data_IF_116705783747
#
_entry.id   IF_116705783747
#
_cell.length_a   1.000
_cell.length_b   1.000
_cell.length_c   1.000
_cell.angle_alpha   90.00
_cell.angle_beta   90.00
_cell.angle_gamma   90.00
#
_symmetry.space_group_name_H-M   'P 1'
#
loop_
_entity.id
_entity.type
_entity.pdbx_description
1 polymer ?
#
# COMPACT_ATOMS: atom_id res chain seq x y z
N UNK A 1 12.35 7.80 -9.14
CA UNK A 1 11.63 8.36 -10.62
C UNK A 1 10.49 7.52 -10.77
N UNK A 2 9.81 8.85 -11.37
CA UNK A 2 7.87 7.53 -12.08
C UNK A 2 8.30 8.30 -13.46
N UNK A 3 6.51 8.41 -13.85
CA UNK A 3 6.88 8.49 -15.44
C UNK A 3 5.76 9.61 -15.41
N UNK A 4 5.69 10.77 -14.30
CA UNK A 4 4.80 11.76 -15.07
C UNK A 4 5.67 12.73 -15.35
N UNK A 5 6.02 12.87 -16.45
CA UNK A 5 6.95 14.26 -17.08
C UNK A 5 6.33 15.12 -17.61
N UNK A 6 6.58 16.52 -17.92
CA UNK A 6 6.84 17.43 -18.82
C UNK A 6 7.23 17.45 -20.00
N UNK A 7 6.34 17.06 -21.14
CA UNK A 7 6.58 17.09 -22.69
C UNK A 7 6.01 17.74 -23.31
N UNK A 8 6.40 19.14 -24.43
CA UNK A 8 5.87 19.73 -25.28
C UNK A 8 4.78 20.77 -23.83
N UNK A 9 4.92 21.10 -22.72
CA UNK A 9 4.41 21.81 -21.98
C UNK A 9 3.61 21.19 -21.09
N UNK A 10 3.41 19.82 -21.30
CA UNK A 10 2.17 19.59 -21.09
C UNK A 10 2.63 17.96 -19.97
N UNK A 11 1.84 18.13 -18.71
CA UNK A 11 2.82 16.97 -17.73
C UNK A 11 1.76 15.85 -18.94
N UNK A 12 2.27 14.44 -18.72
CA UNK A 12 2.10 13.30 -18.93
C UNK A 12 2.27 12.18 -17.76
N UNK A 13 1.14 11.06 -18.51
CA UNK A 13 1.69 9.71 -17.77
C UNK A 13 2.33 9.32 -18.59
N UNK A 14 3.86 8.89 -18.70
CA UNK A 14 4.15 8.00 -19.74
C UNK A 14 4.07 8.68 -20.93
N UNK A 15 3.70 8.08 -22.48
CA UNK A 15 3.10 8.42 -23.25
C UNK A 15 1.85 9.27 -23.59
N UNK A 16 1.24 9.40 -22.51
CA UNK A 16 -0.14 10.04 -22.35
C UNK A 16 -0.63 11.32 -22.04
N UNK A 17 -1.07 12.55 -22.34
CA UNK A 17 -1.02 13.77 -21.72
C UNK A 17 -2.20 14.23 -20.91
N UNK A 18 -2.09 14.35 -19.57
CA UNK A 18 -3.19 14.15 -18.60
C UNK A 18 -4.35 14.65 -18.72
N UNK A 19 -4.11 16.08 -19.82
CA UNK A 19 -5.61 16.85 -20.60
C UNK A 19 -6.18 15.92 -21.27
N UNK A 20 -5.60 15.44 -21.94
CA UNK A 20 -6.17 14.19 -22.39
C UNK A 20 -7.40 12.99 -21.73
N UNK A 21 -6.61 12.85 -20.72
CA UNK A 21 -7.74 11.65 -19.56
C UNK A 21 -8.24 12.57 -19.53
N UNK A 22 -8.44 13.68 -18.47
CA UNK A 22 -9.28 14.87 -18.20
C UNK A 22 -10.38 15.08 -19.30
N UNK A 23 -10.19 14.96 -20.14
CA UNK A 23 -11.04 15.26 -21.19
C UNK A 23 -12.07 14.24 -21.44
N UNK A 24 -11.62 13.34 -21.22
CA UNK A 24 -11.99 11.93 -21.62
C UNK A 24 -13.11 11.10 -20.58
N UNK A 25 -12.31 10.94 -19.52
CA UNK A 25 -12.29 10.48 -18.14
C UNK A 25 -13.36 11.33 -17.30
N UNK A 26 -12.71 12.63 -17.10
CA UNK A 26 -13.54 13.78 -16.17
C UNK A 26 -12.08 13.72 -15.18
N UNK A 27 -12.77 14.25 -14.65
CA UNK A 27 -12.38 14.97 -13.28
C UNK A 27 -12.97 14.62 -11.70
N UNK A 28 -12.25 14.50 -10.06
CA UNK A 28 -11.03 14.16 -9.92
C UNK A 28 -10.81 12.57 -10.80
N UNK A 29 -9.99 11.99 -10.82
CA UNK A 29 -9.24 10.78 -11.33
C UNK A 29 -7.95 10.65 -10.65
N UNK A 30 -7.96 8.97 -10.50
CA UNK A 30 -6.60 8.24 -9.82
C UNK A 30 -5.74 7.61 -11.93
N UNK A 31 -4.77 8.34 -11.49
CA UNK A 31 -4.22 7.78 -12.83
C UNK A 31 -2.71 7.03 -12.81
N UNK A 32 -2.58 5.57 -12.61
CA UNK A 32 -1.78 4.89 -12.46
C UNK A 32 -0.55 4.27 -13.66
N UNK A 33 1.07 4.64 -13.61
CA UNK A 33 1.73 3.91 -15.02
C UNK A 33 2.14 2.72 -14.53
N UNK A 34 2.05 2.07 -15.19
CA UNK A 34 2.25 0.54 -15.14
C UNK A 34 3.92 0.45 -15.55
N UNK A 35 4.49 1.21 -16.54
CA UNK A 35 6.19 1.30 -16.69
C UNK A 35 6.50 1.48 -15.03
N UNK A 36 6.01 2.43 -13.81
CA UNK A 36 6.44 2.75 -13.08
C UNK A 36 5.98 1.76 -11.91
N UNK A 37 5.20 1.05 -12.26
CA UNK A 37 4.62 -0.44 -10.96
C UNK A 37 5.62 -1.47 -11.34
N UNK A 38 6.12 -1.60 -12.78
CA UNK A 38 6.79 -2.89 -12.97
C UNK A 38 8.34 -2.31 -12.71
N UNK A 39 8.47 -1.23 -12.91
CA UNK A 39 9.89 -0.83 -12.64
C UNK A 39 9.85 -1.43 -11.13
N UNK A 40 9.52 -0.46 -10.10
CA UNK A 40 9.77 -0.64 -8.94
C UNK A 40 8.99 -1.99 -8.33
N UNK A 41 8.72 -2.80 -8.54
CA UNK A 41 8.46 -4.27 -8.67
C UNK A 41 9.78 -4.53 -9.08
N UNK A 42 10.49 -4.76 -10.20
CA UNK A 42 11.52 -5.47 -10.50
C UNK A 42 12.83 -4.72 -9.51
N UNK A 43 12.46 -3.67 -9.64
CA UNK A 43 13.87 -2.94 -8.90
C UNK A 43 14.31 -4.50 -7.15
N UNK A 44 12.89 -4.45 -7.13
CA UNK A 44 12.98 -5.40 -5.28
C UNK A 44 13.48 -7.14 -6.02
N UNK A 45 12.73 -7.41 -6.85
CA UNK A 45 13.07 -8.45 -7.67
C UNK A 45 14.70 -9.06 -7.79
N UNK A 46 15.30 -8.49 -8.60
CA UNK A 46 16.12 -7.76 -8.77
C UNK A 46 17.44 -7.68 -7.42
N UNK A 47 16.91 -7.10 -6.58
CA UNK A 47 17.85 -6.39 -5.17
C UNK A 47 18.28 -7.73 -4.30
N UNK A 48 16.70 -9.00 -4.76
CA UNK A 48 16.99 -10.85 -4.27
C UNK A 48 17.08 -11.37 -4.56
N UNK A 49 17.84 -11.03 -6.39
CA UNK A 49 17.91 -12.09 -7.02
C UNK A 49 19.42 -13.35 -6.54
N UNK A 50 19.99 -12.92 -5.27
CA UNK A 50 21.22 -13.58 -4.76
C UNK A 50 20.58 -14.86 -3.86
N UNK A 51 19.07 -15.36 -3.69
CA UNK A 51 18.50 -16.10 -3.34
C UNK A 51 17.04 -16.85 -3.30
N UNK A 52 16.42 -17.73 -3.36
CA UNK A 52 15.14 -17.64 -3.52
C UNK A 52 14.29 -17.03 -2.78
N UNK A 53 14.02 -16.30 -3.44
CA UNK A 53 12.65 -15.31 -2.79
C UNK A 53 11.36 -15.03 -3.50
N UNK A 54 10.47 -14.06 -2.62
CA UNK A 54 9.12 -13.81 -3.65
C UNK A 54 8.89 -12.44 -2.91
N UNK A 55 8.68 -11.38 -3.87
CA UNK A 55 7.91 -10.15 -3.83
C UNK A 55 6.34 -10.31 -3.78
N UNK A 56 5.91 -10.26 -2.41
CA UNK A 56 4.49 -9.98 -2.41
C UNK A 56 4.14 -8.60 -2.09
N UNK A 57 3.41 -8.40 -3.33
CA UNK A 57 3.08 -7.25 -3.13
C UNK A 57 1.33 -6.51 -2.38
N UNK A 58 1.66 -5.97 -1.30
CA UNK A 58 0.86 -5.51 -0.79
C UNK A 58 -0.51 -4.66 -0.87
N UNK A 59 -1.11 -5.81 -1.11
CA UNK A 59 -2.88 -5.60 -1.75
C UNK A 59 -3.21 -4.15 -1.20
N UNK A 60 -3.29 -3.76 0.40
CA UNK A 60 -3.78 -2.43 0.88
C UNK A 60 -3.36 -1.49 0.04
N UNK A 61 -2.09 -1.15 -0.30
CA UNK A 61 -1.80 0.15 -1.01
C UNK A 61 -2.09 0.18 -1.99
N UNK A 62 -2.74 -1.07 -3.27
CA UNK A 62 -4.06 -0.11 -4.05
C UNK A 62 -4.25 -1.35 -4.51
N UNK A 63 -5.64 -1.85 -4.05
CA UNK A 63 -6.26 -3.27 -4.54
C UNK A 63 -6.70 -3.32 -5.74
N UNK A 64 -6.78 -2.45 -6.77
CA UNK A 64 -7.34 -2.32 -8.16
C UNK A 64 -7.02 -3.87 -8.57
N UNK A 65 -7.90 -4.65 -9.60
CA UNK A 65 -7.62 -6.04 -10.14
C UNK A 65 -6.72 -5.73 -11.26
N UNK A 66 -6.54 -4.83 -11.73
CA UNK A 66 -6.19 -4.67 -13.37
C UNK A 66 -4.47 -4.32 -12.92
N UNK A 67 -4.27 -3.65 -11.29
CA UNK A 67 -2.59 -2.99 -11.07
C UNK A 67 -2.01 -4.60 -10.40
N UNK A 68 -3.09 -5.61 -9.96
CA UNK A 68 -2.50 -6.79 -9.67
C UNK A 68 -2.25 -7.92 -10.36
N UNK A 69 -3.40 -7.85 -11.62
CA UNK A 69 -2.88 -8.53 -12.61
C UNK A 69 -1.46 -8.02 -13.38
N UNK A 70 -1.25 -7.14 -13.18
CA UNK A 70 -0.33 -6.27 -13.89
C UNK A 70 0.69 -7.05 -13.39
N UNK A 71 0.75 -6.69 -12.25
CA UNK A 71 2.13 -7.04 -11.12
C UNK A 71 2.13 -8.93 -10.78
N UNK A 72 1.51 -9.40 -10.79
CA UNK A 72 1.27 -11.03 -10.76
C UNK A 72 1.92 -11.33 -12.42
N UNK A 73 1.34 -10.48 -13.14
CA UNK A 73 2.10 -11.39 -14.84
C UNK A 73 3.58 -11.05 -14.62
N UNK A 74 3.85 -10.29 -14.00
CA UNK A 74 5.50 -10.08 -13.76
C UNK A 74 5.83 -10.91 -12.86
N UNK A 75 5.19 -11.35 -12.11
CA UNK A 75 6.18 -12.63 -11.29
C UNK A 75 5.41 -12.39 -9.60
N UNK A 76 4.58 -11.16 -9.44
CA UNK A 76 4.85 -10.40 -8.12
C UNK A 76 3.82 -11.85 -7.46
N UNK A 77 3.99 -11.99 -5.89
CA UNK A 77 2.85 -12.64 -5.07
C UNK A 77 2.60 -11.50 -4.84
N UNK A 78 1.12 -11.52 -3.55
CA UNK A 78 0.28 -11.03 -3.01
C UNK A 78 0.15 -11.14 -1.27
N UNK A 79 0.65 -9.71 -1.11
CA UNK A 79 0.30 -9.81 0.73
C UNK A 79 -1.61 -9.55 0.86
N UNK A 80 -2.14 -10.14 1.62
CA UNK A 80 -3.34 -9.62 1.69
C UNK A 80 -3.80 -9.88 3.00
N UNK A 81 -4.53 -9.28 3.58
CA UNK A 81 -5.29 -8.26 4.89
C UNK A 81 -6.77 -8.99 5.26
N UNK A 82 -7.38 -9.70 4.22
CA UNK A 82 -8.83 -9.50 4.14
C UNK A 82 -9.13 -10.48 3.12
N UNK A 83 -10.20 -11.24 3.45
CA UNK A 83 -10.84 -12.27 2.50
C UNK A 83 -11.64 -11.45 1.61
N UNK A 84 -11.74 -9.90 1.21
CA UNK A 84 -11.62 -9.44 0.20
C UNK A 84 -10.90 -9.05 -0.87
N UNK A 85 -9.73 -8.76 -0.33
CA UNK A 85 -8.18 -8.51 -1.13
C UNK A 85 -8.00 -10.14 -1.79
N UNK A 86 -7.79 -11.41 -0.70
CA UNK A 86 -7.65 -11.97 -0.96
C UNK A 86 -8.30 -12.71 -2.52
N UNK A 87 -9.77 -12.28 -2.66
CA UNK A 87 -10.81 -12.32 -3.81
C UNK A 87 -10.31 -11.61 -4.62
N UNK A 88 -9.54 -10.09 -4.48
CA UNK A 88 -9.41 -9.82 -5.92
C UNK A 88 -7.60 -9.91 -6.22
N UNK A 89 -6.95 -10.86 -5.51
CA UNK A 89 -6.26 -10.96 -6.17
C UNK A 89 -6.33 -12.71 -7.11
N UNK A 90 -7.26 -12.95 -6.12
CA UNK A 90 -7.37 -14.22 -7.21
C UNK A 90 -8.08 -14.12 -8.44
N UNK A 91 -9.00 -13.30 -8.12
CA UNK A 91 -9.69 -12.58 -9.97
C UNK A 91 -8.87 -11.82 -10.81
N UNK A 92 -7.93 -11.43 -10.25
CA UNK A 92 -6.66 -11.23 -10.75
C UNK A 92 -5.81 -12.14 -11.75
N UNK A 93 -6.10 -13.56 -11.22
CA UNK A 93 -5.52 -14.62 -11.40
C UNK A 93 -4.29 -14.74 -10.75
N UNK A 94 -4.24 -14.37 -9.93
CA UNK A 94 -3.16 -15.03 -9.10
C UNK A 94 -3.09 -16.50 -8.23
N UNK A 95 -2.53 -17.31 -8.54
CA UNK A 95 -2.22 -18.60 -8.11
C UNK A 95 -2.44 -18.92 -6.39
N UNK A 96 -2.54 -19.39 -6.26
CA UNK A 96 -2.91 -19.74 -4.01
C UNK A 96 -1.72 -19.31 -3.44
N UNK A 97 -1.13 -20.33 -4.23
CA UNK A 97 0.75 -20.16 -3.75
C UNK A 97 1.67 -19.57 -3.85
N UNK A 98 1.20 -18.33 -4.51
CA UNK A 98 1.88 -17.30 -4.28
C UNK A 98 0.92 -15.82 -3.27
N UNK A 99 -0.37 -16.56 -2.80
CA UNK A 99 -0.58 -15.43 -2.01
C UNK A 99 -0.51 -15.69 -0.47
N UNK A 100 -0.14 -14.62 0.79
CA UNK A 100 0.26 -14.24 1.07
C UNK A 100 -0.88 -13.90 2.62
N UNK A 101 -1.58 -14.41 3.70
CA UNK A 101 -2.33 -14.07 4.30
C UNK A 101 -2.08 -13.38 5.67
N UNK A 102 -1.89 -12.43 5.63
CA UNK A 102 -1.39 -11.37 7.06
C UNK A 102 -3.02 -10.62 7.77
N UNK A 103 -2.64 -9.96 9.01
CA UNK A 103 -3.39 -9.35 9.61
C UNK A 103 -3.70 -9.50 10.96
N UNK A 104 -4.61 -8.73 11.84
CA UNK A 104 -4.74 -9.25 12.90
C UNK A 104 -5.89 -9.70 13.50
N UNK A 105 -7.18 -9.62 12.68
CA UNK A 105 -8.54 -10.01 12.60
C UNK A 105 -8.91 -10.54 11.66
N UNK A 106 -7.91 -11.76 11.55
CA UNK A 106 -8.73 -12.67 10.44
C UNK A 106 -9.78 -13.56 11.37
N UNK A 107 -11.23 -13.95 10.87
CA UNK A 107 -12.10 -14.22 11.37
C UNK A 107 -12.18 -16.00 11.12
N UNK A 108 -12.56 -16.44 11.66
CA UNK A 108 -12.82 -18.00 11.23
C UNK A 108 -13.96 -17.97 10.11
N UNK A 109 -14.45 -17.25 9.39
CA UNK A 109 -15.52 -17.47 7.84
C UNK A 109 -14.17 -17.05 6.87
N UNK A 110 -13.23 -15.98 7.00
CA UNK A 110 -12.23 -15.64 6.10
C UNK A 110 -11.06 -16.88 6.28
N UNK A 111 -10.40 -17.68 7.21
CA UNK A 111 -9.93 -18.20 7.72
C UNK A 111 -10.23 -20.08 6.65
N UNK A 112 -11.76 -20.01 7.05
CA UNK A 112 -12.85 -21.11 6.16
C UNK A 112 -12.76 -20.87 4.79
N UNK A 113 -12.82 -19.99 3.94
CA UNK A 113 -12.40 -19.77 3.05
C UNK A 113 -11.32 -19.65 2.27
N UNK A 114 -10.05 -19.01 2.90
CA UNK A 114 -9.15 -18.82 2.22
C UNK A 114 -8.15 -20.59 2.02
N UNK A 115 -8.87 -21.35 3.32
CA UNK A 115 -8.16 -22.68 3.40
C UNK A 115 -8.66 -23.64 2.58
N UNK A 116 -9.94 -23.37 1.90
CA UNK A 116 -10.72 -23.96 0.42
C UNK A 116 -9.93 -23.61 -0.86
N UNK A 117 -9.67 -22.89 -0.61
CA UNK A 117 -9.13 -22.49 -2.16
C UNK A 117 -7.72 -22.47 -2.22
N UNK A 118 -7.40 -22.22 -0.66
CA UNK A 118 -5.72 -22.49 -0.83
C UNK A 118 -4.77 -21.39 -0.65
N UNK A 119 -3.56 -21.16 -0.14
CA UNK A 119 -3.07 -20.12 0.35
C UNK A 119 -1.17 -20.57 0.87
N UNK A 120 -0.66 -19.47 0.18
CA UNK A 120 0.98 -19.96 0.54
C UNK A 120 1.28 -20.41 2.33
N UNK A 121 0.51 -19.01 2.80
CA UNK A 121 1.33 -19.26 4.01
C UNK A 121 -0.12 -18.04 4.93
N UNK A 122 -0.07 -18.54 6.13
CA UNK A 122 -0.87 -17.70 6.84
C UNK A 122 0.00 -16.94 8.22
N UNK A 123 0.52 -15.61 8.12
CA UNK A 123 1.07 -15.18 9.01
C UNK A 123 0.30 -15.07 10.83
N UNK A 124 0.54 -15.47 11.28
CA UNK A 124 -0.31 -15.57 12.95
C UNK A 124 0.48 -14.25 13.30
N UNK A 125 -0.62 -13.55 14.23
CA UNK A 125 -0.20 -12.46 14.93
C UNK A 125 -1.07 -12.87 16.02
N UNK A 126 -1.44 -13.78 16.56
CA UNK A 126 -1.58 -14.25 18.24
C UNK A 126 -1.98 -15.31 18.52
N UNK A 127 -1.57 -16.27 19.67
CA UNK A 127 -2.21 -17.31 20.55
C UNK A 127 -3.51 -17.60 20.04
N UNK A 128 -4.55 -17.07 20.38
CA UNK A 128 -6.09 -17.35 20.20
C UNK A 128 -6.24 -17.64 18.52
N UNK A 129 -5.45 -16.51 17.87
CA UNK A 129 -5.35 -16.93 16.01
C UNK A 129 -5.38 -18.47 15.70
N UNK A 130 -3.92 -18.20 16.33
CA UNK A 130 -3.39 -19.99 15.99
C UNK A 130 -3.99 -20.91 16.29
N UNK A 131 -4.75 -20.91 17.78
CA UNK A 131 -5.67 -22.15 17.86
C UNK A 131 -7.28 -21.84 17.20
N UNK A 132 -8.10 -21.41 16.58
CA UNK A 132 -8.76 -20.91 16.14
C UNK A 132 -7.99 -21.59 14.18
N UNK A 133 -7.50 -21.35 14.31
CA UNK A 133 -6.57 -21.98 12.82
C UNK A 133 -6.20 -23.30 13.04
N UNK A 134 -6.11 -23.65 13.88
CA UNK A 134 -6.06 -25.16 14.05
C UNK A 134 -7.21 -25.92 14.06
N UNK A 135 -8.08 -25.66 14.68
CA UNK A 135 -9.40 -26.17 14.29
C UNK A 135 -10.06 -26.02 13.05
N UNK A 136 -9.90 -24.85 12.50
CA UNK A 136 -10.29 -24.90 11.12
C UNK A 136 -9.69 -26.12 10.62
N UNK A 137 -8.35 -25.91 10.22
CA UNK A 137 -7.63 -26.87 9.60
C UNK A 137 -7.97 -28.32 9.62
N UNK A 138 -8.19 -28.51 10.89
CA UNK A 138 -8.48 -30.17 11.10
C UNK A 138 -9.71 -30.29 10.90
N UNK A 139 -10.93 -29.80 11.10
CA UNK A 139 -12.16 -30.00 10.51
C UNK A 139 -11.94 -29.58 9.01
N UNK A 140 -11.30 -29.09 8.19
CA UNK A 140 -11.45 -29.11 6.95
C UNK A 140 -10.38 -30.27 6.20
N UNK A 141 -9.46 -31.03 7.39
CA UNK A 141 -8.92 -32.09 6.91
C UNK A 141 -7.56 -31.65 5.89
N UNK A 142 -6.93 -30.12 6.43
CA UNK A 142 -5.77 -30.22 5.80
C UNK A 142 -4.56 -29.28 6.87
N UNK A 143 -3.37 -29.36 6.34
CA UNK A 143 -2.29 -28.88 6.86
C UNK A 143 -1.80 -27.73 6.05
N UNK A 144 -1.44 -25.94 7.00
CA UNK A 144 -1.65 -25.12 6.33
C UNK A 144 -0.11 -24.20 7.15
N UNK A 145 0.38 -24.20 5.89
CA UNK A 145 1.93 -24.06 6.52
C UNK A 145 1.96 -22.16 7.21
N UNK A 146 2.30 -22.02 8.26
CA UNK A 146 2.35 -20.72 8.94
C UNK A 146 3.88 -20.37 8.75
N UNK A 147 3.50 -19.04 9.46
CA UNK A 147 4.75 -18.25 9.92
C UNK A 147 4.05 -17.80 11.13
N UNK A 148 4.73 -17.41 12.10
CA UNK A 148 4.51 -16.33 13.15
C UNK A 148 5.05 -14.85 12.98
N UNK A 149 4.15 -13.74 13.27
CA UNK A 149 4.51 -12.64 13.07
C UNK A 149 5.48 -12.22 14.31
N UNK A 150 6.58 -11.97 14.45
CA UNK A 150 7.09 -11.63 16.11
C UNK A 150 7.28 -9.86 15.98
N UNK A 151 7.31 -9.02 16.85
CA UNK A 151 7.53 -7.80 17.19
C UNK A 151 8.76 -7.81 17.87
N UNK A 152 9.82 -7.30 16.87
CA UNK A 152 11.51 -7.62 17.59
C UNK A 152 11.51 -6.39 18.57
N UNK A 153 10.67 -5.41 18.94
CA UNK A 153 10.82 -3.97 19.55
C UNK A 153 12.28 -3.27 19.10
N UNK A 154 11.90 -2.88 18.10
CA UNK A 154 12.44 -1.87 17.55
C UNK A 154 11.97 -0.48 17.16
N UNK A 155 12.33 0.66 17.24
CA UNK A 155 11.57 1.79 16.74
C UNK A 155 12.29 1.83 15.47
N UNK A 156 10.69 2.14 14.56
CA UNK A 156 10.96 2.32 13.30
C UNK A 156 11.09 3.97 13.22
N UNK A 157 11.35 4.97 14.31
CA UNK A 157 11.42 6.42 13.70
C UNK A 157 10.48 7.04 12.65
N UNK A 158 9.58 6.22 12.33
CA UNK A 158 8.36 6.61 11.69
C UNK A 158 6.84 7.44 12.56
N UNK A 159 6.23 7.82 11.42
CA UNK A 159 4.77 8.44 12.48
C UNK A 159 4.06 7.43 13.28
N UNK A 160 3.82 7.91 14.16
CA UNK A 160 3.11 7.02 15.63
C UNK A 160 1.97 6.29 14.47
N UNK A 161 1.28 6.32 14.05
CA UNK A 161 0.04 6.11 13.58
C UNK A 161 0.08 4.74 12.58
N UNK A 162 1.58 4.86 11.83
CA UNK A 162 2.69 3.69 10.95
C UNK A 162 3.19 2.75 11.64
N UNK A 163 3.90 2.98 12.56
CA UNK A 163 5.20 2.23 13.72
C UNK A 163 3.95 1.41 13.70
N UNK A 164 4.49 0.10 13.70
CA UNK A 164 4.24 -1.27 14.29
C UNK A 164 5.10 -2.65 14.84
N UNK A 165 6.57 -1.82 14.91
CA UNK A 165 7.14 -2.47 15.54
C UNK A 165 7.67 -2.64 16.95
N UNK A 166 6.83 -1.89 18.07
CA UNK A 166 7.36 -1.28 19.27
C UNK A 166 6.46 -2.17 20.39
N UNK A 167 6.95 -2.77 21.42
CA UNK A 167 6.30 -3.63 22.50
C UNK A 167 4.95 -3.67 22.34
N UNK A 168 3.87 -1.90 22.29
CA UNK A 168 2.51 -1.79 22.79
C UNK A 168 2.08 -1.39 21.83
N UNK A 169 2.18 -2.02 20.46
CA UNK A 169 1.46 -2.27 19.35
C UNK A 169 0.63 -3.37 19.32
N UNK A 170 -0.38 -3.30 18.56
CA UNK A 170 -1.61 -4.15 18.04
C UNK A 170 -1.27 -5.26 17.69
N UNK A 171 0.18 -5.69 17.15
CA UNK A 171 0.63 -6.43 16.11
C UNK A 171 1.81 -7.36 16.43
N UNK A 172 1.19 -8.56 16.03
CA UNK A 172 3.03 -9.66 16.05
C UNK A 172 2.74 -10.23 17.88
N UNK A 173 3.43 -10.78 17.88
CA UNK A 173 3.68 -11.41 19.17
C UNK A 173 5.15 -11.18 19.98
N UNK A 174 5.15 -10.44 21.01
CA UNK A 174 6.63 -10.21 21.09
C UNK A 174 7.57 -11.48 21.37
N UNK A 175 8.86 -10.77 20.60
CA UNK A 175 10.27 -11.56 20.63
C UNK A 175 10.07 -12.43 21.57
N UNK A 176 9.88 -11.88 22.54
CA UNK A 176 10.82 -12.12 24.12
C UNK A 176 9.57 -13.99 24.35
N UNK A 177 8.76 -13.78 23.71
CA UNK A 177 7.70 -15.21 23.64
C UNK A 177 7.36 -15.87 22.60
N UNK A 178 8.21 -15.40 21.72
CA UNK A 178 8.33 -16.38 20.42
C UNK A 178 8.67 -17.81 20.79
N UNK A 179 9.54 -18.65 21.80
CA UNK A 179 9.84 -19.30 21.84
C UNK A 179 8.48 -20.17 22.33
N UNK A 180 8.25 -19.72 23.21
CA UNK A 180 7.31 -20.64 23.97
C UNK A 180 5.54 -20.66 22.67
N UNK A 181 5.69 -19.64 21.85
CA UNK A 181 4.57 -19.98 20.87
C UNK A 181 4.71 -20.92 19.89
N UNK A 182 6.24 -20.96 19.16
CA UNK A 182 6.73 -21.95 18.17
C UNK A 182 6.10 -22.92 19.21
N UNK A 183 6.83 -23.73 20.24
CA UNK A 183 6.43 -24.94 20.95
C UNK A 183 5.16 -25.28 21.18
N UNK A 184 4.35 -24.08 21.68
CA UNK A 184 2.69 -24.54 21.30
C UNK A 184 2.15 -24.73 19.79
N UNK A 185 2.53 -24.18 19.10
CA UNK A 185 2.45 -24.58 17.37
C UNK A 185 2.51 -26.06 17.14
N UNK A 186 3.61 -26.26 17.36
CA UNK A 186 4.23 -27.56 16.95
C UNK A 186 3.35 -28.74 17.76
N UNK A 187 2.31 -28.72 18.40
CA UNK A 187 1.52 -29.83 18.99
C UNK A 187 0.01 -29.58 18.54
N UNK A 188 -0.13 -27.85 17.74
CA UNK A 188 -1.59 -28.01 16.94
C UNK A 188 -1.51 -28.57 15.90
N UNK A 189 -3.04 -29.47 15.45
CA UNK A 189 -2.76 -30.27 14.38
C UNK A 189 -3.15 -29.12 13.69
N UNK A 190 -3.08 -29.84 11.96
CA UNK A 190 -3.41 -28.99 10.98
C UNK A 190 -2.31 -27.63 10.61
N UNK A 191 -1.72 -27.31 11.75
CA UNK A 191 -0.45 -26.48 11.32
C UNK A 191 1.25 -26.74 11.13
N UNK A 192 1.43 -26.42 10.00
CA UNK A 192 2.85 -26.45 9.95
C UNK A 192 3.82 -25.03 9.58
N UNK A 193 4.42 -25.38 10.86
CA UNK A 193 5.23 -24.11 10.75
C UNK A 193 6.31 -24.31 9.66
N UNK A 194 6.62 -23.48 9.26
CA UNK A 194 7.70 -23.09 7.90
C UNK A 194 8.21 -21.72 8.01
N UNK A 195 8.65 -20.85 8.77
CA UNK A 195 8.82 -19.65 9.01
C UNK A 195 8.54 -18.33 10.21
N UNK A 196 9.37 -17.31 9.71
CA UNK A 196 8.76 -15.70 10.79
C UNK A 196 8.55 -14.74 10.30
N UNK A 197 7.44 -13.84 10.41
CA UNK A 197 7.51 -12.94 10.07
C UNK A 197 7.53 -11.57 10.53
N UNK A 198 8.13 -10.52 10.22
CA UNK A 198 8.21 -9.75 10.78
C UNK A 198 7.82 -8.31 10.06
N UNK A 199 7.20 -7.43 10.62
CA UNK A 199 6.68 -5.71 9.44
C UNK A 199 7.32 -4.33 10.58
N UNK A 200 8.16 -3.96 11.00
CA UNK A 200 8.42 -2.97 11.45
C UNK A 200 8.13 -1.42 11.33
N UNK A 201 7.13 -1.41 10.21
CA UNK A 201 6.40 0.24 10.11
C UNK A 201 6.40 0.15 8.75
N UNK A 202 6.12 1.42 8.65
CA UNK A 202 5.61 2.20 7.23
C UNK A 202 6.42 3.79 7.30
N UNK A 203 6.90 3.92 5.75
CA UNK A 203 7.84 4.78 5.35
C UNK A 203 9.12 5.62 6.19
N UNK A 204 9.82 4.21 5.95
CA UNK A 204 11.07 4.12 6.89
C UNK A 204 12.26 4.56 5.78
N UNK A 205 13.06 6.14 6.22
CA UNK A 205 13.75 6.64 5.59
C UNK A 205 15.03 5.96 5.86
N UNK A 206 15.23 5.48 7.20
CA UNK A 206 16.73 5.10 7.13
C UNK A 206 16.85 3.13 7.22
N UNK A 207 17.74 2.88 6.96
CA UNK A 207 17.90 0.88 6.76
C UNK A 207 18.10 0.76 8.15
N UNK A 208 18.92 1.51 8.98
CA UNK A 208 19.40 1.10 10.98
C UNK A 208 18.22 0.25 11.17
N UNK A 209 16.89 0.84 11.45
CA UNK A 209 15.51 -0.24 12.09
C UNK A 209 15.75 -1.57 11.36
N UNK A 210 15.53 -1.76 10.18
CA UNK A 210 15.81 -2.66 9.31
C UNK A 210 16.94 -3.56 9.88
N UNK A 211 17.76 -3.11 9.73
CA UNK A 211 19.50 -3.96 10.12
C UNK A 211 19.42 -4.64 11.65
N UNK A 212 18.32 -3.73 12.30
CA UNK A 212 18.07 -4.15 13.95
C UNK A 212 17.09 -5.27 13.92
N UNK A 213 16.25 -5.24 13.17
CA UNK A 213 15.44 -6.04 13.31
C UNK A 213 15.55 -7.46 12.51
N UNK A 214 15.71 -7.47 11.72
CA UNK A 214 16.46 -8.68 10.78
C UNK A 214 17.94 -9.24 11.73
N UNK A 215 19.03 -8.56 12.16
CA UNK A 215 19.60 -9.21 13.55
C UNK A 215 18.83 -10.18 14.37
N UNK A 216 17.68 -9.59 15.06
CA UNK A 216 17.05 -9.95 15.94
C UNK A 216 16.32 -11.55 15.67
N UNK A 217 15.45 -11.33 13.99
CA UNK A 217 15.07 -12.65 13.46
C UNK A 217 16.09 -13.63 12.79
N UNK A 218 17.35 -13.27 12.89
CA UNK A 218 18.33 -13.91 12.40
C UNK A 218 18.86 -15.26 14.06
N UNK A 219 19.48 -14.26 14.92
CA UNK A 219 18.97 -14.60 16.24
C UNK A 219 18.42 -15.52 16.76
N UNK A 220 16.97 -15.51 16.26
CA UNK A 220 15.56 -16.03 16.58
C UNK A 220 15.42 -17.25 15.86
N UNK A 221 15.42 -17.24 14.89
CA UNK A 221 15.84 -18.46 13.52
C UNK A 221 17.04 -19.42 14.18
N UNK A 222 18.16 -19.29 14.43
CA UNK A 222 18.93 -20.19 15.24
C UNK A 222 18.59 -20.71 15.96
N UNK A 223 17.83 -19.91 17.85
CA UNK A 223 17.02 -20.20 18.57
C UNK A 223 16.14 -21.53 18.23
N UNK A 224 15.25 -21.28 17.14
CA UNK A 224 13.71 -21.62 16.68
C UNK A 224 14.33 -23.58 16.02
N UNK A 225 15.53 -23.42 14.86
CA UNK A 225 16.10 -24.33 14.60
C UNK A 225 16.73 -25.33 15.68
N UNK A 226 17.78 -24.64 16.58
CA UNK A 226 18.11 -25.32 17.70
C UNK A 226 16.99 -26.51 18.84
N UNK A 227 15.58 -25.64 19.13
CA UNK A 227 14.54 -26.09 19.46
C UNK A 227 13.79 -27.33 18.31
N UNK A 228 14.39 -27.54 17.23
CA UNK A 228 14.03 -28.55 16.28
C UNK A 228 12.99 -27.88 15.28
N UNK A 229 12.61 -26.60 15.19
CA UNK A 229 11.32 -26.06 14.18
C UNK A 229 12.38 -25.73 13.14
N UNK A 230 12.07 -26.32 12.15
CA UNK A 230 11.86 -26.47 10.54
C UNK A 230 11.48 -24.71 9.96
N UNK A 231 12.61 -23.90 9.91
CA UNK A 231 12.60 -22.63 10.03
C UNK A 231 13.26 -21.97 8.29
N UNK A 232 12.39 -22.30 6.86
CA UNK A 232 12.93 -22.48 5.87
C UNK A 232 12.36 -21.09 4.88
N UNK A 233 11.52 -20.12 5.58
CA UNK A 233 11.38 -19.20 5.27
C UNK A 233 10.97 -17.57 5.97
N UNK A 234 11.81 -16.71 5.53
CA UNK A 234 11.72 -15.33 6.24
C UNK A 234 11.24 -14.68 5.66
N UNK A 235 9.66 -14.07 6.20
CA UNK A 235 8.80 -12.59 5.75
C UNK A 235 9.32 -11.53 6.06
N UNK A 236 9.78 -10.93 5.53
CA UNK A 236 10.99 -9.42 6.22
C UNK A 236 10.05 -8.04 6.02
N UNK A 237 8.80 -8.51 6.13
CA UNK A 237 7.32 -7.52 5.86
C UNK A 237 7.99 -6.24 4.73
N UNK A 238 7.52 -5.21 4.55
CA UNK A 238 7.66 -3.92 3.98
C UNK A 238 8.25 -3.05 4.37
N UNK A 239 7.88 -1.58 4.14
CA UNK A 239 8.01 -0.46 4.60
C UNK A 239 8.69 0.92 4.03
N UNK A 240 9.70 0.05 3.39
CA UNK A 240 10.75 1.18 2.61
C UNK A 240 9.79 2.41 2.22
N UNK A 241 10.31 3.50 2.37
CA UNK A 241 9.66 4.78 2.01
C UNK A 241 9.88 5.41 0.44
N UNK A 242 9.38 6.03 0.29
CA UNK A 242 9.05 7.42 -0.99
C UNK A 242 9.86 8.36 -0.79
N UNK A 243 9.73 9.60 -1.66
CA UNK A 243 9.76 10.49 -1.32
C UNK A 243 8.33 11.39 -1.76
N UNK A 244 8.02 11.98 -0.92
CA UNK A 244 6.78 12.65 -1.45
C UNK A 244 6.83 13.71 -1.42
N UNK A 245 7.96 14.75 -1.30
CA UNK A 245 8.36 15.95 -2.07
C UNK A 245 9.56 15.90 -2.42
N UNK A 246 9.65 16.86 -3.52
CA UNK A 246 11.42 16.63 -4.53
C UNK A 246 12.04 16.93 -4.38
N UNK A 247 12.19 18.17 -3.35
CA UNK A 247 12.82 18.60 -2.49
C UNK A 247 13.74 17.38 -0.65
N UNK A 248 12.50 16.27 -0.97
CA UNK A 248 13.33 15.32 0.50
C UNK A 248 14.66 14.77 -0.22
N UNK A 249 15.51 14.27 0.68
CA UNK A 249 16.85 13.66 0.43
C UNK A 249 15.89 12.28 -0.27
N UNK A 250 16.81 11.48 -0.90
CA UNK A 250 16.26 10.56 -1.62
C UNK A 250 16.17 9.42 -0.46
N UNK A 251 15.09 8.59 -0.12
CA UNK A 251 15.15 7.57 0.36
C UNK A 251 15.83 6.36 0.40
N UNK A 252 16.04 5.13 0.83
CA UNK A 252 17.54 4.31 0.33
C UNK A 252 16.38 3.75 -0.80
N UNK A 253 17.49 2.99 -1.36
CA UNK A 253 17.16 2.10 -2.94
C UNK A 253 16.54 1.08 -2.55
N UNK A 254 16.09 -0.24 -3.30
CA UNK A 254 15.85 -1.45 -3.18
C UNK A 254 16.95 -2.79 -3.41
N UNK A 255 18.27 -2.02 -3.59
CA UNK A 255 19.27 -2.42 -3.62
C UNK A 255 19.97 -2.38 -2.63
N UNK A 256 20.00 -1.39 -1.82
CA UNK A 256 20.57 -0.98 -0.78
C UNK A 256 19.98 -2.08 0.15
N UNK A 257 18.83 -1.85 0.47
CA UNK A 257 17.64 -2.51 1.28
C UNK A 257 17.94 -3.82 0.98
N UNK A 258 18.00 -4.36 -0.07
CA UNK A 258 18.39 -6.20 -0.20
C UNK A 258 19.71 -6.35 0.05
N UNK A 259 20.77 -5.37 -0.04
CA UNK A 259 22.04 -5.51 0.77
C UNK A 259 21.90 -5.85 1.89
N UNK A 260 21.23 -4.92 3.00
CA UNK A 260 20.71 -5.24 4.32
C UNK A 260 20.10 -6.57 4.70
N UNK A 261 19.34 -7.10 3.89
CA UNK A 261 18.54 -8.34 3.88
C UNK A 261 19.71 -9.35 4.09
N UNK A 262 20.48 -9.43 2.87
CA UNK A 262 21.85 -10.52 2.56
C UNK A 262 22.59 -10.26 3.47
N UNK A 263 23.17 -9.36 4.34
CA UNK A 263 23.81 -9.24 5.04
C UNK A 263 23.36 -9.60 6.29
N UNK A 264 22.30 -9.67 6.61
CA UNK A 264 21.49 -9.94 8.27
C UNK A 264 21.35 -11.35 8.53
N UNK A 265 20.51 -11.86 6.94
CA UNK A 265 20.15 -13.29 6.95
C UNK A 265 20.27 -14.27 5.93
N UNK A 266 21.19 -13.62 5.30
CA UNK A 266 21.31 -14.19 3.89
C UNK A 266 22.33 -15.65 4.36
N UNK A 267 22.58 -15.49 5.34
CA UNK A 267 23.76 -17.15 5.89
C UNK A 267 22.86 -17.99 6.24
N UNK A 268 21.58 -17.96 6.87
CA UNK A 268 20.46 -18.83 7.24
C UNK A 268 20.19 -20.07 6.03
N UNK A 269 20.06 -19.20 4.97
CA UNK A 269 19.50 -20.58 3.38
C UNK A 269 17.79 -20.15 3.27
N UNK A 270 17.60 -19.50 4.27
CA UNK A 270 15.56 -19.45 3.99
C UNK A 270 15.58 -18.93 2.72
N UNK A 271 14.27 -18.94 2.14
CA UNK A 271 13.76 -18.32 1.47
C UNK A 271 12.80 -16.85 1.78
N UNK A 272 13.32 -15.92 1.46
CA UNK A 272 13.37 -14.86 1.67
C UNK A 272 11.95 -13.76 0.95
N UNK A 273 10.70 -13.90 1.75
CA UNK A 273 9.32 -12.80 1.34
C UNK A 273 9.54 -11.59 1.46
N UNK A 274 9.39 -9.99 1.14
CA UNK A 274 9.05 -9.17 1.21
C UNK A 274 7.62 -8.83 1.18
N UNK A 275 6.90 -7.73 1.88
CA UNK A 275 5.92 -7.40 1.48
C UNK A 275 5.64 -5.70 0.58
N UNK A 276 6.19 -5.20 0.19
CA UNK A 276 6.15 -4.09 -0.54
C UNK A 276 4.76 -3.06 -0.61
N UNK A 277 4.48 -2.28 -0.16
CA UNK A 277 2.97 -1.67 -1.00
C UNK A 277 3.70 -0.54 -1.44
N UNK A 278 3.69 0.56 -0.72
CA UNK A 278 4.23 2.00 -0.53
C UNK A 278 5.29 1.86 -2.18
N UNK A 279 6.32 1.89 -2.06
CA UNK A 279 7.48 1.73 -3.05
C UNK A 279 6.99 1.26 -4.34
N UNK A 280 5.81 0.88 -4.35
CA UNK A 280 5.95 0.42 -6.06
C UNK A 280 4.57 0.89 -6.07
N UNK A 281 3.67 1.47 -5.33
CA UNK A 281 2.51 1.71 -5.60
C UNK A 281 2.43 3.53 -5.70
N UNK A 282 3.23 4.05 -4.74
CA UNK A 282 2.48 5.31 -3.97
C UNK A 282 3.35 6.36 -5.54
N UNK A 283 4.51 6.96 -6.14
CA UNK A 283 5.06 7.21 -7.16
C UNK A 283 4.16 6.67 -8.47
N UNK A 284 3.56 5.73 -8.03
CA UNK A 284 2.97 5.26 -9.43
C UNK A 284 1.77 5.21 -10.30
N UNK A 285 1.07 6.63 -9.23
CA UNK A 285 0.09 7.08 -9.51
C UNK A 285 -0.09 8.77 -8.79
N UNK A 286 -1.51 9.67 -9.65
CA UNK A 286 -1.38 10.52 -9.29
C UNK A 286 -2.88 10.64 -9.01
N UNK A 287 -3.66 11.63 -8.76
CA UNK A 287 -4.83 12.03 -8.02
C UNK A 287 -4.67 13.17 -9.30
N UNK A 288 -5.31 13.41 -10.42
CA UNK A 288 -5.86 14.35 -10.92
C UNK A 288 -7.20 15.02 -10.97
N UNK A 289 -7.29 16.55 -10.89
CA UNK A 289 -8.23 16.99 -10.27
C UNK A 289 -8.18 18.99 -11.27
N UNK A 290 -9.22 18.77 -11.24
CA UNK A 290 -9.03 20.02 -11.73
C UNK A 290 -9.60 21.56 -10.59
N UNK A 291 -9.30 23.04 -10.51
CA UNK A 291 -9.50 24.10 -10.41
C UNK A 291 -10.84 24.24 -10.43
N UNK A 292 -11.68 24.57 -9.39
CA UNK A 292 -13.50 24.70 -9.27
C UNK A 292 -13.16 26.46 -9.14
N UNK A 293 -12.67 26.93 -8.47
CA UNK A 293 -12.70 28.56 -7.53
C UNK A 293 -11.42 28.82 -7.37
N UNK A 294 -11.09 30.29 -8.01
CA UNK A 294 -9.86 30.94 -6.71
C UNK A 294 -10.61 31.87 -5.96
N UNK A 295 -10.60 31.88 -4.96
CA UNK A 295 -11.38 32.32 -3.86
C UNK A 295 -10.01 33.71 -3.02
N UNK A 296 -10.10 34.53 -3.41
CA UNK A 296 -9.09 35.55 -2.50
C UNK A 296 -9.97 36.03 -0.71
N UNK A 297 -8.79 36.27 -0.14
CA UNK A 297 -9.94 36.34 1.21
C UNK A 297 -8.91 37.26 1.50
N UNK A 298 -9.05 38.32 2.64
CA UNK A 298 -8.01 38.88 3.76
C UNK A 298 -6.88 39.06 4.07
N UNK A 299 -6.22 37.75 4.51
CA UNK A 299 -5.07 37.26 4.77
C UNK A 299 -4.61 35.72 3.67
N UNK A 300 -5.18 35.61 2.88
CA UNK A 300 -4.83 34.27 2.44
C UNK A 300 -6.11 33.82 1.66
N UNK A 301 -4.94 33.33 0.34
CA UNK A 301 -5.90 32.57 -0.71
C UNK A 301 -6.41 31.44 -0.91
N UNK A 302 -7.74 30.99 -1.39
CA UNK A 302 -8.28 29.58 -1.24
C UNK A 302 -8.11 28.93 -2.44
N UNK A 303 -6.85 28.06 -3.17
CA UNK A 303 -7.25 27.28 -4.64
C UNK A 303 -8.78 25.82 -4.35
N UNK A 304 -9.90 26.59 -4.76
CA UNK A 304 -10.73 24.88 -4.45
C UNK A 304 -11.11 24.01 -5.81
N UNK A 305 -10.55 22.84 -5.61
CA UNK A 305 -10.64 21.82 -6.44
C UNK A 305 -11.35 20.97 -6.44
N UNK A 306 -12.04 19.99 -7.96
CA UNK A 306 -13.03 18.65 -7.20
C UNK A 306 -12.69 17.70 -6.74
N UNK A 307 -11.48 17.53 -6.73
CA UNK A 307 -10.99 16.45 -5.67
C UNK A 307 -11.41 17.03 -3.85
N UNK A 308 -11.64 16.48 -3.42
CA UNK A 308 -11.51 16.20 -1.73
C UNK A 308 -11.05 15.28 -1.02
N UNK A 309 -11.28 15.05 0.42
CA UNK A 309 -10.39 14.59 1.13
C UNK A 309 -11.45 13.14 1.47
N UNK A 310 -12.23 12.51 0.72
CA UNK A 310 -13.18 11.61 0.54
C UNK A 310 -12.51 10.79 -1.03
N UNK A 311 -11.64 11.36 -1.15
CA UNK A 311 -10.85 10.74 -2.26
C UNK A 311 -9.57 10.55 -2.13
N UNK A 312 -8.65 11.94 -1.56
CA UNK A 312 -7.14 11.77 -0.94
C UNK A 312 -7.38 12.37 0.59
N UNK A 313 -7.62 10.79 1.75
CA UNK A 313 -7.98 11.39 3.39
C UNK A 313 -6.49 11.23 3.38
N UNK A 314 -5.08 11.23 3.11
CA UNK A 314 -3.93 11.29 3.92
C UNK A 314 -3.33 12.50 4.21
N UNK A 315 -3.81 14.16 3.73
CA UNK A 315 -2.97 14.94 4.34
C UNK A 315 -4.13 15.65 5.58
N UNK A 316 -5.49 14.92 5.81
CA UNK A 316 -6.66 15.30 6.72
C UNK A 316 -6.11 14.05 7.70
N UNK A 317 -5.44 12.67 7.00
CA UNK A 317 -5.60 12.14 8.58
C UNK A 317 -4.18 11.82 9.19
N UNK A 318 -3.42 12.24 8.37
CA UNK A 318 -1.86 12.16 8.81
C UNK A 318 -0.86 12.96 8.71
N UNK A 319 -1.59 14.40 8.11
CA UNK A 319 -0.74 15.43 7.91
C UNK A 319 0.52 15.31 6.74
N UNK A 320 0.24 14.03 5.77
CA UNK A 320 0.86 13.78 4.94
C UNK A 320 0.88 14.95 3.73
N UNK A 321 2.10 15.11 3.33
CA UNK A 321 2.72 15.91 2.32
C UNK A 321 2.23 15.12 1.02
N UNK A 322 1.70 16.05 0.13
CA UNK A 322 1.87 15.37 -1.39
C UNK A 322 2.42 17.37 -2.05
N UNK A 323 3.65 16.47 -3.18
CA UNK A 323 3.85 17.64 -4.22
C UNK A 323 2.45 17.88 -5.44
N UNK A 324 2.05 19.15 -5.62
CA UNK A 324 1.09 19.36 -6.35
C UNK A 324 1.57 20.39 -7.42
N UNK A 325 1.37 19.92 -8.50
CA UNK A 325 1.85 20.68 -9.79
C UNK A 325 0.74 20.76 -10.91
N UNK A 326 0.55 22.13 -11.67
CA UNK A 326 -0.09 21.84 -12.96
C UNK A 326 -0.13 21.37 -13.51
N UNK A 327 -0.79 20.98 -14.71
CA UNK A 327 -0.68 19.80 -15.45
C UNK A 327 0.02 20.76 -16.61
N UNK A 328 -0.13 21.67 -17.22
CA UNK A 328 0.25 22.54 -17.85
C UNK A 328 1.74 23.51 -17.07
N UNK A 329 2.64 22.90 -17.91
CA UNK A 329 4.19 23.28 -17.70
C UNK A 329 4.42 25.03 -17.11
N UNK A 330 4.53 25.53 -16.02
CA UNK A 330 4.89 26.80 -15.59
C UNK A 330 6.10 27.34 -16.36
N UNK A 331 6.25 28.68 -16.94
CA UNK A 331 6.91 29.23 -17.62
C UNK A 331 8.16 29.13 -16.23
N UNK A 332 9.67 28.88 -17.04
CA UNK A 332 10.98 29.11 -15.88
C UNK A 332 10.82 30.44 -15.09
N UNK A 333 10.76 30.37 -13.77
CA UNK A 333 10.44 32.05 -13.48
C UNK A 333 9.27 32.01 -12.71
N UNK A 334 8.40 31.72 -13.52
CA UNK A 334 6.66 32.17 -13.19
C UNK A 334 6.90 32.64 -11.54
N UNK A 335 5.77 33.30 -11.01
CA UNK A 335 5.77 33.97 -10.08
C UNK A 335 5.17 33.12 -9.20
N UNK A 336 5.05 33.06 -8.03
CA UNK A 336 4.58 32.23 -7.04
C UNK A 336 3.67 32.85 -6.09
N UNK A 337 2.19 32.00 -6.25
CA UNK A 337 1.07 32.95 -4.91
C UNK A 337 0.90 31.76 -3.80
N UNK A 338 0.34 31.91 -2.95
CA UNK A 338 0.81 31.08 -1.14
C UNK A 338 -0.81 30.68 -1.67
N UNK A 339 -1.35 29.23 -1.68
CA UNK A 339 -2.71 29.00 -1.90
C UNK A 339 -3.01 27.96 -0.51
N UNK A 340 -4.05 27.84 0.15
CA UNK A 340 -4.67 27.31 0.79
C UNK A 340 -5.43 26.05 -0.14
N UNK A 341 -5.04 24.98 -0.38
CA UNK A 341 -5.61 23.93 -1.61
C UNK A 341 -6.24 23.04 -0.68
N UNK A 342 -7.44 23.61 -1.12
CA UNK A 342 -9.08 22.69 -0.29
C UNK A 342 -9.92 22.27 -1.20
N UNK A 343 -10.94 20.97 -0.90
CA UNK A 343 -11.95 20.32 -1.86
C UNK A 343 -13.40 21.26 -1.06
N UNK A 344 -14.23 20.45 -1.66
CA UNK A 344 -15.48 21.46 -1.05
C UNK A 344 -15.95 20.18 -0.40
N UNK A 345 -15.76 19.54 0.52
CA UNK A 345 -16.34 18.59 1.25
C UNK A 345 -16.71 19.98 2.83
N UNK A 346 -17.75 19.91 3.26
CA UNK A 346 -18.46 20.87 3.91
C UNK A 346 -17.50 20.38 5.68
N UNK A 347 -16.32 20.42 5.53
CA UNK A 347 -15.65 19.70 6.93
C UNK A 347 -14.12 20.78 6.64
N UNK A 348 -13.88 21.64 7.78
CA UNK A 348 -12.61 22.31 7.68
C UNK A 348 -10.91 21.32 7.40
N UNK A 349 -11.72 19.93 7.81
CA UNK A 349 -10.33 19.00 7.83
C UNK A 349 -10.28 18.85 5.91
N UNK A 350 -10.77 19.21 5.07
CA UNK A 350 -10.67 19.13 3.42
C UNK A 350 -9.73 20.57 2.91
N UNK A 351 -8.38 20.24 3.95
CA UNK A 351 -7.41 20.75 3.08
C UNK A 351 -6.02 20.13 2.84
N UNK A 352 -5.47 19.74 1.85
CA UNK A 352 -4.89 19.17 1.03
C UNK A 352 -3.46 19.74 1.43
N UNK A 353 -3.53 21.34 1.59
CA UNK A 353 -2.14 21.87 1.87
C UNK A 353 -2.44 23.56 2.17
N UNK A 354 -1.57 24.14 3.04
CA UNK A 354 -1.50 25.13 3.43
C UNK A 354 -0.59 26.22 2.92
N UNK A 355 -0.58 27.76 2.73
CA UNK A 355 0.50 28.54 2.55
C UNK A 355 1.23 27.58 0.90
N UNK A 356 0.67 27.03 0.35
CA UNK A 356 1.35 25.99 -0.83
C UNK A 356 1.77 27.11 -1.62
N UNK A 357 3.08 27.26 -1.90
CA UNK A 357 3.87 28.34 -3.22
C UNK A 357 3.57 27.55 -4.36
N UNK A 358 2.84 28.10 -5.36
CA UNK A 358 2.60 27.61 -6.58
C UNK A 358 2.53 28.51 -7.70
N UNK A 359 2.83 28.25 -8.85
CA UNK A 359 2.35 29.22 -9.46
C UNK A 359 0.47 29.73 -9.76
N UNK A 360 0.06 31.02 -10.59
CA UNK A 360 -0.99 30.98 -10.23
C UNK A 360 -2.00 30.28 -11.49
N UNK A 361 -2.64 29.67 -11.00
CA UNK A 361 -3.90 28.88 -11.63
C UNK A 361 -5.20 29.49 -11.84
N UNK A 362 -6.11 28.99 -12.66
CA UNK A 362 -7.47 29.46 -12.75
C UNK A 362 -7.85 28.79 -13.02
N UNK A 363 -9.93 28.77 -12.61
CA UNK A 363 -10.48 27.62 -12.70
C UNK A 363 -10.85 27.00 -14.09
N UNK A 364 -10.72 26.17 -14.37
CA UNK A 364 -10.97 24.75 -15.29
C UNK A 364 -9.30 24.66 -15.64
N UNK A 365 -8.27 25.44 -14.55
CA UNK A 365 -7.09 24.67 -14.87
C UNK A 365 -6.68 23.31 -14.07
N UNK A 366 -6.01 22.18 -14.40
CA UNK A 366 -5.99 21.10 -14.33
C UNK A 366 -4.60 20.84 -13.53
N UNK A 367 -4.50 20.41 -12.10
CA UNK A 367 -3.58 19.74 -11.55
C UNK A 367 -3.42 18.26 -11.02
N UNK A 368 -1.93 18.31 -10.96
CA UNK A 368 -2.00 16.51 -10.04
C UNK A 368 -1.31 16.64 -8.42
N UNK A 369 -1.60 16.10 -8.21
CA UNK A 369 -1.29 15.50 -6.66
C UNK A 369 -0.90 14.18 -7.27
N UNK A 370 0.86 14.56 -7.13
CA UNK A 370 1.65 13.40 -6.99
C UNK A 370 2.25 12.38 -5.62
N UNK A 371 2.47 11.45 -6.37
CA UNK A 371 2.29 9.81 -5.26
C UNK A 371 1.28 9.67 -4.45
N UNK A 372 0.22 10.14 -4.81
CA UNK A 372 -0.90 9.23 -4.67
C UNK A 372 -1.45 7.63 -4.78
N UNK A 373 -0.27 7.04 -5.67
CA UNK A 373 -1.01 5.96 -6.10
C UNK A 373 -0.83 4.57 -4.96
N UNK A 374 -0.70 5.23 -3.45
CA UNK A 374 -0.54 4.22 -2.68
C UNK A 374 -1.54 4.79 -1.39
N UNK A 375 -2.47 3.80 -0.73
CA UNK A 375 -2.96 4.72 0.18
C UNK A 375 -3.99 5.73 -0.14
N UNK A 376 -4.32 6.05 -1.10
CA UNK A 376 -5.27 7.09 -1.92
C UNK A 376 -6.28 6.36 -2.38
N UNK A 377 -6.93 5.66 -3.73
CA UNK A 377 -8.16 4.92 -3.93
C UNK A 377 -8.75 3.97 -3.07
N UNK A 378 -7.80 3.72 -2.40
CA UNK A 378 -8.34 2.30 -1.13
C UNK A 378 -8.90 2.71 -0.12
N UNK A 379 -8.56 4.22 0.34
CA UNK A 379 -9.23 5.03 1.55
C UNK A 379 -10.25 5.98 1.07
N UNK A 380 -10.42 5.88 0.13
CA UNK A 380 -11.61 6.60 -0.65
C UNK A 380 -13.20 6.46 0.22
N UNK A 381 -14.21 7.17 -0.12
CA UNK A 381 -15.06 7.29 0.96
C UNK A 381 -16.18 7.97 0.25
N UNK A 382 -17.62 7.89 0.11
CA UNK A 382 -18.73 8.54 -0.32
C UNK A 382 -19.16 9.43 0.46
N UNK A 383 -17.91 10.42 1.26
CA UNK A 383 -18.35 11.22 2.37
C UNK A 383 -19.04 12.84 1.69
N UNK A 384 -19.87 13.00 2.52
CA UNK A 384 -21.41 14.56 1.43
C UNK A 384 -21.24 13.68 0.17
N UNK A 385 -21.96 12.69 0.72
CA UNK A 385 -22.29 11.60 -0.73
C UNK A 385 -21.92 11.99 -2.44
N UNK A 386 -20.24 12.07 -2.40
CA UNK A 386 -19.68 12.45 -3.59
C UNK A 386 -19.48 10.82 -3.85
N UNK A 387 -19.90 10.52 -5.35
CA UNK A 387 -19.39 9.74 -6.30
C UNK A 387 -17.49 8.78 -5.52
N UNK A 388 -17.51 7.67 -5.54
CA UNK A 388 -15.86 7.27 -5.88
C UNK A 388 -15.22 7.55 -7.23
N UNK A 389 -14.43 8.21 -7.18
CA UNK A 389 -13.40 8.71 -8.33
C UNK A 389 -13.17 7.40 -9.35
N UNK A 390 -13.14 7.80 -10.45
CA UNK A 390 -12.43 6.59 -11.34
C UNK A 390 -10.76 6.44 -11.42
N UNK A 391 -10.23 5.52 -11.53
CA UNK A 391 -8.97 4.79 -11.41
C UNK A 391 -8.79 4.11 -13.28
N UNK A 392 -7.81 5.11 -13.69
CA UNK A 392 -7.32 4.87 -14.88
C UNK A 392 -5.85 4.34 -15.20
N UNK A 393 -5.35 3.58 -16.26
CA UNK A 393 -3.68 2.80 -16.26
C UNK A 393 -3.45 3.11 -17.50
N UNK A 394 -1.78 3.70 -17.28
CA UNK A 394 -1.74 4.23 -18.54
C UNK A 394 -0.31 3.19 -18.77
N UNK A 395 -0.30 2.48 -20.50
CA UNK A 395 0.70 1.68 -20.18
C UNK A 395 1.29 2.43 -21.88
N UNK A 396 2.26 2.97 -21.95
CA UNK A 396 2.95 3.90 -23.46
C UNK A 396 1.93 4.49 -23.70
N UNK A 397 1.90 4.47 -25.09
CA UNK A 397 0.57 5.41 -25.53
C UNK A 397 -1.00 4.95 -25.27
N UNK A 398 -1.42 4.53 -24.52
CA UNK A 398 -2.41 3.49 -24.33
C UNK A 398 -2.79 4.31 -22.96
N UNK A 399 -4.48 3.83 -22.78
CA UNK A 399 -4.73 4.27 -21.14
C UNK A 399 -6.13 3.51 -21.13
N UNK A 400 -6.52 2.63 -20.12
CA UNK A 400 -8.12 2.43 -20.30
C UNK A 400 -8.32 2.55 -18.29
N UNK A 401 -9.76 3.01 -18.44
CA UNK A 401 -10.22 2.83 -17.28
C UNK A 401 -10.31 1.52 -16.51
N UNK A 402 -9.59 1.48 -15.33
CA UNK A 402 -10.04 0.02 -14.74
C UNK A 402 -10.50 -0.23 -13.87
N UNK A 403 -11.40 1.59 -13.11
CA UNK A 403 -12.50 1.33 -12.34
C UNK A 403 -13.44 2.61 -12.85
N UNK A 404 -14.52 2.70 -13.79
CA UNK A 404 -15.59 3.86 -13.50
C UNK A 404 -15.80 4.51 -12.52
N UNK A 405 -15.92 5.62 -12.86
CA UNK A 405 -16.42 6.48 -11.59
C UNK A 405 -17.84 6.03 -11.31
N UNK A 406 -18.01 5.88 -10.38
CA UNK A 406 -19.47 5.55 -9.38
C UNK A 406 -20.39 6.32 -9.64
N UNK A 407 -21.74 5.74 -10.20
CA UNK A 407 -23.16 6.72 -10.53
C UNK A 407 -23.41 6.68 -9.19
N UNK A 408 -24.21 8.26 -9.09
CA UNK A 408 -25.08 8.46 -8.04
C UNK A 408 -26.69 6.98 -7.84
N UNK A 409 -26.67 7.04 -8.73
CA UNK A 409 -27.89 5.80 -8.52
C UNK A 409 -27.06 4.37 -7.98
N UNK A 410 -25.98 4.41 -8.50
CA UNK A 410 -25.29 2.77 -7.84
C UNK A 410 -25.05 3.27 -6.19
N UNK A 411 -24.87 4.79 -5.83
CA UNK A 411 -24.72 4.90 -4.17
C UNK A 411 -25.86 4.90 -4.33
N UNK A 412 -27.29 5.19 -4.21
CA UNK A 412 -28.50 5.34 -3.82
C UNK A 412 -28.95 4.06 -3.61
N UNK A 413 -28.76 2.93 -4.78
CA UNK A 413 -29.78 1.93 -4.64
C UNK A 413 -29.26 0.92 -3.92
N UNK A 414 -28.14 1.45 -2.72
CA UNK A 414 -27.62 0.34 -1.37
C UNK A 414 -28.82 0.52 -0.33
N UNK A 415 -29.41 1.92 -0.11
CA UNK A 415 -30.25 2.27 0.74
C UNK A 415 -31.78 1.83 0.09
N UNK A 416 -32.28 1.16 1.59
CA UNK A 416 -33.78 0.91 1.33
C UNK A 416 -34.53 1.10 2.35
N UNK A 417 -36.16 1.68 2.19
CA UNK A 417 -36.41 2.00 2.62
C UNK A 417 -37.54 1.37 3.54
N UNK A 418 -37.88 0.82 4.67
CA UNK A 418 -38.33 -0.11 5.39
C UNK A 418 -40.02 0.05 4.94
N UNK A 419 -40.78 -0.75 4.70
CA UNK A 419 -42.18 -0.81 4.10
C UNK A 419 -42.92 -0.31 5.47
N UNK A 420 -42.78 -0.08 6.94
CA UNK A 420 -43.67 1.06 7.50
C UNK A 420 -42.96 2.39 7.89
N UNK A 421 -42.09 3.01 6.68
CA UNK A 421 -42.01 3.96 6.56
C UNK A 421 -42.55 4.55 5.09
N UNK A 422 -43.31 3.42 4.08
CA UNK A 422 -44.17 3.86 3.06
C UNK A 422 -45.43 3.83 3.30
#
# INVERSE_FOLDING_TARGET
>A
MDHFLYRDGILHAEDVPLSEIARTVGTPAYVYSAATLLRHFRLFDEALAWGPHLVCYAVKAASNVAILKLLGDAGAGMDVVSEGEYRRARAAGIPPDRIVFSGVGKTESEMRHVLREGVRQINLESEPEMRLLSRVASELGVEVPVTVRVNPDVDARTHEKIATGKSDNKFGIPISRARAVYAEIATLPGLRVIGIDVHIGSQLTDLEPFRLAYRKVADLTEVLRADGHAIERLDLGGGLGIPYARSNLAPPVPLEYGRVIREEVGHLGCEIEIEPGRLIAGNAGILLTETIFVKHGEGRDFLIVDAAMNDLIRPAMYGAHHDIVPVIEPAPGADQQAFDIVGPICETGDTFAKARHMPPVAPGDLIAFRSAGAYGAVMASEYNSRPLVPEVLVQGDQYAVIRPRQTFDEMISRDMVPHWLE
#
